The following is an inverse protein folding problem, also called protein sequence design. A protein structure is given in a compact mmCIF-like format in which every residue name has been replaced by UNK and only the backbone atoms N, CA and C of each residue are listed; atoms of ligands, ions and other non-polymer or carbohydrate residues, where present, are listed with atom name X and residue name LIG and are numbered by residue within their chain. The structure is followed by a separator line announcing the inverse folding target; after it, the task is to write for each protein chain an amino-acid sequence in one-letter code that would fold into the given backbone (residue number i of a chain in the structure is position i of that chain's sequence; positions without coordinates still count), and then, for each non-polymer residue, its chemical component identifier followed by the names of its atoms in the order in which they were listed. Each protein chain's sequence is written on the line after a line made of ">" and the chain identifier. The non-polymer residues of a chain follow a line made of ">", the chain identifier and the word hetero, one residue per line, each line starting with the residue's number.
data_IF_439600509412
#
_entry.id   IF_439600509412
#
_cell.length_a   1.000
_cell.length_b   1.000
_cell.length_c   1.000
_cell.angle_alpha   90.00
_cell.angle_beta   90.00
_cell.angle_gamma   90.00
#
_symmetry.space_group_name_H-M   'P 1'
#
loop_
_entity.id
_entity.type
_entity.pdbx_description
1 polymer ?
#
# COMPACT_ATOMS: atom_id res chain seq x y z
N UNK A 1 11.92 5.87 7.02
CA UNK A 1 11.61 6.23 8.13
C UNK A 1 10.23 7.36 8.31
N UNK A 2 9.54 7.30 9.41
CA UNK A 2 8.77 8.33 9.58
C UNK A 2 8.91 8.48 11.00
N UNK A 3 8.43 10.16 11.67
CA UNK A 3 8.48 10.62 12.69
C UNK A 3 6.73 10.58 13.25
N UNK A 4 6.76 10.78 14.47
CA UNK A 4 5.13 11.03 14.80
C UNK A 4 5.17 12.69 15.12
N UNK A 5 6.53 13.50 15.24
CA UNK A 5 6.30 14.74 15.83
C UNK A 5 7.37 15.50 14.72
N UNK A 6 7.41 16.75 14.31
CA UNK A 6 8.60 17.09 13.57
C UNK A 6 10.06 17.44 14.29
N UNK A 7 9.77 17.01 15.72
CA UNK A 7 11.46 17.12 17.00
C UNK A 7 11.15 15.65 16.99
N UNK A 8 10.36 14.68 16.88
CA UNK A 8 10.52 13.40 17.50
C UNK A 8 11.90 12.79 16.55
N UNK A 9 11.72 11.70 17.06
CA UNK A 9 13.16 10.39 16.51
C UNK A 9 12.43 9.84 15.23
N UNK A 10 13.29 9.54 14.18
CA UNK A 10 13.54 8.79 13.34
C UNK A 10 12.69 6.99 13.52
N UNK A 11 11.87 6.86 13.54
CA UNK A 11 11.34 5.43 13.28
C UNK A 11 11.83 5.10 12.37
N UNK A 12 12.72 3.73 12.20
CA UNK A 12 12.75 2.96 10.92
C UNK A 12 11.63 1.96 10.47
N UNK A 13 11.32 2.27 9.18
CA UNK A 13 9.56 1.55 8.59
C UNK A 13 10.01 0.59 7.46
N UNK A 14 11.26 0.49 7.04
CA UNK A 14 11.33 -0.53 5.97
C UNK A 14 13.38 -0.66 6.46
N UNK A 15 13.25 -1.73 6.48
CA UNK A 15 15.10 -2.21 6.20
C UNK A 15 15.71 -2.99 5.05
N UNK A 16 16.09 -2.00 3.89
CA UNK A 16 16.32 -3.07 2.95
C UNK A 16 16.11 -1.85 1.60
N UNK A 17 15.67 -0.71 1.93
CA UNK A 17 16.00 0.48 0.29
C UNK A 17 15.50 -0.56 -0.92
N UNK A 18 14.47 -1.15 -0.78
CA UNK A 18 13.72 -1.36 -1.96
C UNK A 18 12.14 -1.35 -1.67
N UNK A 19 11.30 -0.45 -1.23
CA UNK A 19 10.67 0.52 -0.97
C UNK A 19 10.23 1.13 -2.50
N UNK A 20 9.20 0.67 -3.12
CA UNK A 20 9.33 1.71 -4.43
C UNK A 20 7.91 2.33 -4.41
N UNK A 21 6.50 2.18 -3.90
CA UNK A 21 6.03 2.45 -3.57
C UNK A 21 5.69 2.99 -1.88
N UNK A 22 4.93 4.14 -1.72
CA UNK A 22 4.54 4.41 -0.03
C UNK A 22 3.02 5.28 -0.25
N UNK A 23 2.04 4.70 0.85
CA UNK A 23 1.22 5.15 1.08
C UNK A 23 0.36 5.13 2.35
N UNK A 24 -0.04 6.61 2.70
CA UNK A 24 -0.44 6.87 4.24
C UNK A 24 -2.34 7.00 3.97
N UNK A 25 -2.40 6.52 5.08
CA UNK A 25 -4.45 7.02 5.59
C UNK A 25 -4.73 7.20 6.52
N UNK A 26 -5.05 8.23 7.25
CA UNK A 26 -5.06 7.73 8.95
C UNK A 26 -3.49 7.03 9.65
N UNK A 27 -4.43 6.31 10.31
CA UNK A 27 -3.12 5.51 11.06
C UNK A 27 -2.13 4.89 10.30
N UNK A 28 -2.96 4.04 9.02
CA UNK A 28 -2.41 2.70 8.01
C UNK A 28 -1.13 3.80 7.62
N UNK A 29 -0.16 2.83 7.98
CA UNK A 29 1.06 2.84 7.38
C UNK A 29 1.66 2.14 6.03
N UNK A 30 1.85 2.14 5.07
CA UNK A 30 2.13 0.91 3.54
C UNK A 30 3.59 0.84 2.49
N UNK A 31 3.51 0.25 2.78
CA UNK A 31 4.44 0.24 1.32
C UNK A 31 4.33 -0.81 0.25
N UNK A 32 5.41 -0.96 -0.34
CA UNK A 32 5.38 -2.12 -1.60
C UNK A 32 6.77 -2.25 -1.91
N UNK A 33 7.52 -3.46 -2.05
CA UNK A 33 8.80 -3.68 -1.53
C UNK A 33 9.19 -3.90 -3.83
N UNK A 34 10.10 -3.89 -3.78
CA UNK A 34 10.77 -4.34 -5.53
C UNK A 34 10.11 -5.45 -5.88
N UNK A 35 9.60 -6.16 -5.28
CA UNK A 35 9.00 -7.35 -5.62
C UNK A 35 7.51 -7.61 -5.83
N UNK A 36 7.11 -6.40 -5.37
CA UNK A 36 5.73 -6.23 -5.26
C UNK A 36 4.97 -6.62 -4.29
N UNK A 37 5.37 -7.30 -3.01
CA UNK A 37 4.61 -7.62 -2.18
C UNK A 37 4.12 -6.16 -1.21
N UNK A 38 2.93 -6.02 -0.76
CA UNK A 38 2.54 -4.77 -0.10
C UNK A 38 2.66 -5.11 1.59
N UNK A 39 3.09 -4.64 2.35
CA UNK A 39 3.62 -4.31 3.59
C UNK A 39 2.74 -3.17 4.10
N UNK A 40 1.85 -3.44 5.17
CA UNK A 40 1.16 -2.99 5.91
C UNK A 40 0.92 -2.60 7.44
N UNK A 41 0.59 -1.65 7.97
CA UNK A 41 0.00 -1.66 9.85
C UNK A 41 -0.60 -0.79 9.86
N UNK A 42 -1.43 -0.91 10.92
CA UNK A 42 -2.05 0.45 11.86
C UNK A 42 -1.46 0.35 12.64
N UNK A 43 -0.99 2.11 12.98
CA UNK A 43 -0.81 1.99 14.07
C UNK A 43 1.26 2.45 13.46
N UNK A 44 2.11 3.36 13.85
CA UNK A 44 3.70 3.49 13.71
C UNK A 44 4.39 1.80 14.72
N UNK A 45 3.58 1.79 15.79
CA UNK A 45 4.16 0.81 16.58
C UNK A 45 3.43 -0.79 16.16
N UNK A 46 2.13 -0.98 15.00
CA UNK A 46 1.52 -1.95 15.02
C UNK A 46 2.74 -3.02 14.21
N UNK A 47 1.97 -4.45 14.31
CA UNK A 47 2.34 -5.45 13.14
C UNK A 47 2.46 -5.22 12.19
N UNK A 48 3.49 -5.62 11.37
CA UNK A 48 3.31 -5.54 9.67
C UNK A 48 2.85 -7.15 9.49
N UNK A 49 1.89 -6.54 8.32
CA UNK A 49 1.25 -7.71 7.42
C UNK A 49 1.39 -7.64 6.41
N UNK A 50 1.87 -9.13 5.57
CA UNK A 50 2.26 -9.07 3.98
C UNK A 50 0.74 -9.15 3.59
N UNK A 51 0.37 -8.37 2.81
CA UNK A 51 -0.58 -8.56 2.10
C UNK A 51 -1.14 -8.83 1.33
N UNK A 52 0.53 -9.61 0.27
CA UNK A 52 0.31 -10.42 -1.01
C UNK A 52 1.61 -10.91 -1.13
N UNK A 53 1.80 -12.40 -0.03
CA UNK A 53 2.96 -12.70 0.32
C UNK A 53 4.11 -13.01 -1.45
N UNK A 54 2.85 -13.63 -2.15
CA UNK A 54 3.56 -14.15 -3.22
C UNK A 54 3.99 -12.14 -4.84
N UNK A 55 3.78 -11.30 -3.82
CA UNK A 55 4.47 -10.52 -4.70
C UNK A 55 4.33 -9.93 -6.37
N UNK A 56 3.02 -9.42 -6.37
CA UNK A 56 2.72 -9.50 -7.80
C UNK A 56 2.21 -8.11 -8.03
N UNK A 57 2.03 -7.20 -6.53
CA UNK A 57 1.02 -5.96 -7.08
C UNK A 57 2.25 -4.90 -8.01
N UNK A 58 1.43 -4.39 -9.05
CA UNK A 58 2.34 -3.54 -9.82
C UNK A 58 1.77 -1.98 -9.64
N UNK A 59 0.95 -1.93 -9.17
CA UNK A 59 0.07 -0.78 -8.17
C UNK A 59 -0.47 -0.99 -7.26
N UNK A 60 -0.85 0.17 -6.37
CA UNK A 60 -2.05 -0.06 -5.62
C UNK A 60 -2.24 0.76 -4.83
N UNK A 61 -3.05 1.43 -3.82
CA UNK A 61 -4.00 2.74 -3.06
C UNK A 61 -4.36 2.17 -1.91
N UNK A 62 -4.44 3.09 -1.14
CA UNK A 62 -5.45 3.23 0.22
C UNK A 62 -6.39 4.29 -0.42
N UNK A 63 -7.43 3.50 0.32
CA UNK A 63 -9.02 4.55 0.15
C UNK A 63 -9.64 4.33 1.64
N UNK A 64 -9.90 5.20 2.58
CA UNK A 64 -10.17 5.02 4.06
C UNK A 64 -9.33 3.32 4.78
N UNK A 65 -10.35 2.25 4.67
CA UNK A 65 -9.93 1.28 5.62
C UNK A 65 -9.50 0.08 4.34
N UNK A 66 -9.62 0.46 3.09
CA UNK A 66 -9.23 -0.58 2.19
C UNK A 66 -8.02 -0.35 1.32
N UNK A 67 -7.52 -1.71 0.73
CA UNK A 67 -6.69 -1.72 -0.15
C UNK A 67 -7.24 -1.66 -1.58
N UNK A 68 -6.53 -1.06 -2.31
CA UNK A 68 -6.82 -1.31 -4.23
C UNK A 68 -5.67 -1.91 -4.67
N UNK A 69 -5.38 -2.76 -5.49
CA UNK A 69 -4.05 -3.30 -6.10
C UNK A 69 -4.72 -3.74 -7.60
N UNK A 70 -3.62 -3.57 -8.47
CA UNK A 70 -3.37 -4.62 -9.51
C UNK A 70 -3.03 -5.44 -9.28
N UNK A 71 -3.24 -6.89 -9.31
CA UNK A 71 -2.63 -7.85 -9.16
C UNK A 71 -2.67 -8.85 -10.54
N UNK A 72 -1.02 -9.34 -11.01
CA UNK A 72 -1.30 -10.06 -12.11
C UNK A 72 -2.41 -9.47 -13.03
N UNK A 73 -2.32 -7.80 -13.33
CA UNK A 73 -3.00 -7.38 -14.12
C UNK A 73 -4.68 -7.17 -13.99
N UNK A 74 -4.98 -7.66 -13.04
CA UNK A 74 -6.34 -7.67 -12.53
C UNK A 74 -6.60 -6.65 -11.33
N UNK A 75 -7.89 -5.88 -11.36
CA UNK A 75 -8.40 -5.37 -10.41
C UNK A 75 -8.60 -5.83 -9.27
N UNK A 76 -8.05 -5.85 -7.99
CA UNK A 76 -8.57 -6.55 -6.78
C UNK A 76 -9.04 -5.20 -5.59
N UNK A 77 -9.74 -5.75 -4.34
CA UNK A 77 -9.98 -4.81 -3.58
C UNK A 77 -10.26 -5.26 -2.27
N UNK A 78 -9.16 -5.03 -1.14
CA UNK A 78 -9.71 -5.83 -0.11
C UNK A 78 -9.94 -5.21 1.32
N UNK A 79 -11.16 -5.41 1.85
CA UNK A 79 -11.65 -4.74 3.49
C UNK A 79 -10.36 -5.18 4.40
N UNK A 80 -9.91 -3.93 5.02
CA UNK A 80 -8.86 -4.16 6.09
C UNK A 80 -7.95 -5.06 5.74
N UNK A 81 -6.89 -5.11 6.86
CA UNK A 81 -5.61 -5.51 6.76
C UNK A 81 -5.71 -7.79 6.87
N UNK A 82 -6.71 -7.89 7.38
CA UNK A 82 -6.62 -9.46 7.32
C UNK A 82 -7.92 -9.68 6.67
N UNK A 83 -8.85 -8.80 5.96
CA UNK A 83 -9.72 -9.27 4.73
C UNK A 83 -9.50 -10.51 4.00
N UNK A 84 -10.00 -10.51 2.93
CA UNK A 84 -9.48 -11.42 1.49
C UNK A 84 -9.67 -10.33 0.75
N UNK A 85 -8.47 -10.59 -0.65
CA UNK A 85 -8.81 -10.33 -1.58
C UNK A 85 -10.45 -10.76 -2.39
N UNK A 86 -10.82 -9.33 -2.55
CA UNK A 86 -11.94 -9.86 -3.82
C UNK A 86 -11.39 -9.06 -5.20
N UNK A 87 -11.97 -9.86 -6.28
CA UNK A 87 -11.46 -9.15 -7.36
C UNK A 87 -12.63 -8.46 -8.03
N UNK A 88 -12.52 -7.30 -8.57
CA UNK A 88 -13.30 -6.17 -8.92
C UNK A 88 -13.54 -6.10 -10.90
N UNK A 89 -12.15 -6.50 -10.98
CA UNK A 89 -12.00 -6.70 -12.62
C UNK A 89 -11.08 -7.96 -12.86
N UNK A 90 -11.14 -8.80 -14.12
CA UNK A 90 -10.56 -9.54 -14.46
C UNK A 90 -10.49 -9.31 -15.89
N UNK A 91 -9.30 -10.24 -16.18
CA UNK A 91 -8.77 -10.09 -17.30
C UNK A 91 -7.05 -9.93 -17.76
N UNK A 92 -6.41 -9.16 -17.05
CA UNK A 92 -4.97 -9.30 -16.92
C UNK A 92 -4.79 -7.90 -17.56
N UNK A 93 -4.98 -6.91 -17.61
CA UNK A 93 -5.59 -5.95 -19.13
C UNK A 93 -5.14 -4.40 -17.72
N UNK A 94 -6.02 -4.70 -17.01
CA UNK A 94 -5.36 -3.34 -16.01
C UNK A 94 -4.06 -3.08 -15.91
N UNK A 95 -3.73 -1.78 -16.19
CA UNK A 95 -2.49 -1.39 -15.48
C UNK A 95 -2.43 -0.37 -14.78
N UNK A 96 -3.24 0.13 -14.24
CA UNK A 96 -3.57 1.16 -13.20
C UNK A 96 -4.80 1.24 -12.30
N UNK A 97 -4.71 1.80 -10.86
CA UNK A 97 -5.44 1.70 -10.19
C UNK A 97 -5.21 3.11 -9.79
N UNK A 98 -5.93 3.76 -9.23
CA UNK A 98 -5.56 5.90 -8.62
C UNK A 98 -7.38 5.73 -7.99
N UNK A 99 -6.99 6.69 -6.99
CA UNK A 99 -8.32 7.38 -6.47
C UNK A 99 -8.87 8.84 -7.08
N UNK A 100 -9.48 9.32 -7.48
CA UNK A 100 -10.01 10.60 -7.98
C UNK A 100 -9.44 11.17 -7.50
N UNK A 101 -9.12 11.39 -6.43
CA UNK A 101 -8.56 12.85 -6.05
C UNK A 101 -7.00 12.90 -6.28
N UNK A 102 -6.24 12.70 -7.30
CA UNK A 102 -5.05 13.26 -7.43
C UNK A 102 -5.25 14.77 -7.81
N UNK A 103 -4.99 15.46 -6.62
CA UNK A 103 -4.26 16.69 -6.96
C UNK A 103 -2.84 17.30 -6.89
N UNK A 104 -2.29 16.75 -8.39
CA UNK A 104 -1.25 17.35 -9.03
C UNK A 104 -0.78 18.59 -8.49
N UNK A 105 0.00 18.64 -7.05
CA UNK A 105 0.90 19.84 -6.97
C UNK A 105 1.66 19.79 -7.61
N UNK A 106 2.05 20.90 -8.56
CA UNK A 106 3.31 21.14 -9.47
C UNK A 106 4.34 21.95 -8.99
N UNK A 107 5.23 21.53 -8.59
CA UNK A 107 6.75 21.44 -8.59
C UNK A 107 7.51 21.55 -9.14
#
# INVERSE_FOLDING_TARGET
>A
AMKETLDGSWLPMATGGDAKQIALNGNRIAFSNSAGAILAKDDVYGTWHVLNPDGRATEWQLEGGNISAVLDGNFAMKEALDGPWLAMATGGDVKHVQNRDRVVQIG
#
